data_IF_233243806765
#
_entry.id   IF_233243806765
#
_cell.length_a   1.000
_cell.length_b   1.000
_cell.length_c   1.000
_cell.angle_alpha   90.00
_cell.angle_beta   90.00
_cell.angle_gamma   90.00
#
_symmetry.space_group_name_H-M   'P 1'
#
loop_
_entity.id
_entity.type
_entity.pdbx_description
1 polymer ?
#
# COMPACT_ATOMS: atom_id res chain seq x y z
N UNK A 1 24.50 -6.25 -18.92
CA UNK A 1 24.45 -4.58 -18.54
C UNK A 1 22.83 -5.67 -17.80
N UNK A 2 22.42 -5.53 -16.72
CA UNK A 2 20.93 -6.11 -16.40
C UNK A 2 20.27 -4.42 -16.85
N UNK A 3 19.14 -4.99 -17.25
CA UNK A 3 17.90 -4.12 -17.44
C UNK A 3 17.43 -3.15 -16.08
N UNK A 4 17.71 -1.92 -15.81
CA UNK A 4 16.95 -1.39 -14.33
C UNK A 4 15.97 -1.19 -14.31
N UNK A 5 15.36 -2.26 -12.90
CA UNK A 5 14.24 -3.22 -12.43
C UNK A 5 13.08 -1.63 -12.77
N UNK A 6 12.42 -1.66 -13.44
CA UNK A 6 11.73 -0.40 -13.39
C UNK A 6 9.94 -0.51 -12.90
N UNK A 7 9.82 -1.62 -11.87
CA UNK A 7 8.67 -1.94 -11.36
C UNK A 7 8.76 -1.14 -10.14
N UNK A 8 7.04 -0.88 -9.76
CA UNK A 8 6.85 0.39 -9.10
C UNK A 8 6.92 -0.63 -7.56
N UNK A 9 7.59 0.07 -6.37
CA UNK A 9 8.20 -0.51 -5.17
C UNK A 9 6.49 -0.36 -4.69
N UNK A 10 6.15 -1.31 -3.88
CA UNK A 10 5.38 -1.52 -2.69
C UNK A 10 5.58 -2.25 -2.00
N UNK A 11 5.29 -1.57 -0.69
CA UNK A 11 5.54 -1.68 0.98
C UNK A 11 5.00 -1.83 1.88
N UNK A 12 4.98 -2.97 1.92
CA UNK A 12 3.65 -3.81 3.55
C UNK A 12 4.28 -3.75 4.27
N UNK A 13 3.58 -3.34 5.75
CA UNK A 13 3.71 -3.26 6.68
C UNK A 13 2.53 -3.39 8.04
N UNK A 14 2.74 -3.98 9.09
CA UNK A 14 1.88 -4.20 10.27
C UNK A 14 2.26 -3.23 11.41
N UNK A 15 1.12 -2.31 11.35
CA UNK A 15 1.09 -0.68 12.09
C UNK A 15 0.72 -1.14 13.59
N UNK A 16 1.12 -0.16 14.68
CA UNK A 16 1.30 0.24 15.83
C UNK A 16 1.68 -1.21 16.46
N UNK A 17 0.85 -1.96 17.54
CA UNK A 17 0.47 -3.11 18.14
C UNK A 17 0.73 -4.02 17.61
N UNK A 18 0.14 -4.15 16.14
CA UNK A 18 -0.45 -5.23 15.48
C UNK A 18 1.64 -6.28 14.78
N UNK A 19 0.92 -7.17 15.29
CA UNK A 19 1.79 -8.47 15.22
C UNK A 19 1.67 -9.62 13.92
N UNK A 20 0.36 -9.83 13.90
CA UNK A 20 -0.28 -10.29 12.31
C UNK A 20 0.55 -9.99 11.17
N UNK A 21 1.09 -10.98 10.49
CA UNK A 21 1.42 -10.97 9.41
C UNK A 21 1.01 -11.54 7.69
N UNK A 22 0.38 -12.40 8.18
CA UNK A 22 0.20 -13.70 7.32
C UNK A 22 -0.18 -12.62 6.13
N UNK A 23 -1.79 -11.99 6.28
CA UNK A 23 -2.19 -11.37 5.59
C UNK A 23 -1.61 -10.64 4.28
N UNK A 24 -0.60 -9.30 5.11
CA UNK A 24 0.25 -8.78 4.53
C UNK A 24 1.15 -9.28 3.50
N UNK A 25 1.89 -10.36 3.95
CA UNK A 25 2.60 -11.31 3.30
C UNK A 25 2.40 -11.59 1.95
N UNK A 26 1.23 -12.23 2.27
CA UNK A 26 0.05 -13.39 1.15
C UNK A 26 -0.17 -11.90 -0.10
N UNK A 27 -0.41 -11.05 0.50
CA UNK A 27 -1.12 -9.74 -0.26
C UNK A 27 0.30 -9.16 -1.28
N UNK A 28 1.54 -9.06 -0.62
CA UNK A 28 2.81 -9.07 -1.04
C UNK A 28 3.43 -10.16 -2.01
N UNK A 29 2.94 -10.89 -1.88
CA UNK A 29 3.42 -12.11 -2.85
C UNK A 29 2.48 -11.94 -4.10
N UNK A 30 1.05 -11.87 -3.85
CA UNK A 30 0.45 -11.30 -5.54
C UNK A 30 0.65 -10.46 -5.81
N UNK A 31 0.86 -9.21 -5.18
CA UNK A 31 1.56 -7.93 -5.99
C UNK A 31 3.00 -8.16 -6.83
N UNK A 32 4.00 -8.99 -6.01
CA UNK A 32 4.82 -9.32 -6.79
C UNK A 32 4.56 -10.08 -7.95
N UNK A 33 3.60 -10.87 -8.44
CA UNK A 33 3.52 -11.82 -9.27
C UNK A 33 2.60 -10.92 -10.48
N UNK A 34 2.00 -9.74 -9.59
CA UNK A 34 1.43 -8.88 -10.86
C UNK A 34 2.37 -7.64 -11.36
N UNK A 35 3.59 -7.48 -11.47
CA UNK A 35 4.72 -6.75 -11.42
C UNK A 35 4.73 -5.70 -10.39
N UNK A 36 4.91 -5.54 -9.63
CA UNK A 36 5.22 -4.77 -8.51
C UNK A 36 6.76 -5.46 -8.06
N UNK A 37 7.36 -4.40 -7.65
CA UNK A 37 8.98 -4.85 -6.83
C UNK A 37 8.14 -4.95 -4.90
N UNK A 38 8.42 -5.81 -4.42
CA UNK A 38 7.46 -5.72 -3.20
C UNK A 38 8.72 -5.56 -1.73
N UNK A 39 8.28 -5.22 -0.61
CA UNK A 39 9.34 -5.43 0.45
C UNK A 39 8.70 -5.52 1.91
N UNK A 40 8.48 -6.29 2.71
CA UNK A 40 8.11 -5.86 3.93
C UNK A 40 8.81 -5.93 4.74
N UNK A 41 8.56 -4.35 5.25
CA UNK A 41 9.18 -3.67 6.51
C UNK A 41 9.47 -3.99 7.57
N UNK A 42 8.28 -4.98 8.22
CA UNK A 42 8.24 -5.89 9.63
C UNK A 42 6.69 -5.29 10.34
N UNK A 43 6.69 -6.28 11.26
CA UNK A 43 5.54 -5.96 11.99
C UNK A 43 5.35 -4.86 13.42
N UNK A 44 4.50 -4.50 14.20
CA UNK A 44 4.55 -3.43 15.15
C UNK A 44 4.99 -2.35 14.95
N UNK A 45 5.11 -1.98 13.61
CA UNK A 45 5.65 -0.61 12.77
C UNK A 45 5.05 0.48 13.73
N UNK A 46 5.69 1.25 14.71
CA UNK A 46 4.80 2.98 14.64
C UNK A 46 4.74 3.88 13.49
N UNK A 47 4.31 4.58 13.33
CA UNK A 47 3.61 5.60 11.86
C UNK A 47 4.70 6.41 11.59
N UNK A 48 5.62 6.54 12.85
CA UNK A 48 6.92 7.23 12.52
C UNK A 48 8.14 6.62 11.97
N UNK A 49 8.17 5.36 12.74
CA UNK A 49 9.08 4.34 12.02
C UNK A 49 8.79 4.16 10.23
N UNK A 50 7.52 4.02 9.82
CA UNK A 50 7.03 3.86 8.88
C UNK A 50 7.43 5.41 7.96
N UNK A 51 7.07 6.02 8.50
CA UNK A 51 6.98 7.76 7.34
C UNK A 51 8.28 7.51 7.05
N UNK A 52 9.39 7.49 8.46
CA UNK A 52 11.08 7.24 8.30
C UNK A 52 11.50 6.40 7.23
N UNK A 53 11.21 5.17 7.31
CA UNK A 53 11.54 4.08 6.29
C UNK A 53 10.96 5.16 4.74
N UNK A 54 9.52 5.89 4.81
CA UNK A 54 9.16 5.46 3.45
C UNK A 54 9.92 6.93 2.68
N UNK A 55 10.51 7.72 3.63
CA UNK A 55 11.18 8.91 3.19
C UNK A 55 12.78 8.59 2.56
N UNK A 56 13.13 7.68 3.10
CA UNK A 56 14.39 7.28 2.72
C UNK A 56 14.27 5.70 1.48
N UNK A 57 13.30 5.29 1.38
CA UNK A 57 13.43 4.10 -0.03
C UNK A 57 11.72 4.72 -0.71
N UNK A 58 11.25 5.75 -0.65
CA UNK A 58 10.21 6.09 -1.85
C UNK A 58 9.49 5.56 -2.44
N UNK A 59 8.90 4.69 -1.47
CA UNK A 59 8.09 3.16 -2.13
C UNK A 59 6.68 4.40 -2.93
N UNK A 60 6.28 3.60 -4.09
CA UNK A 60 4.74 3.97 -4.74
C UNK A 60 3.99 3.22 -4.66
N UNK A 61 3.65 2.34 -3.15
CA UNK A 61 2.41 2.33 -2.67
C UNK A 61 2.95 1.95 -1.45
N UNK A 62 2.04 2.24 -0.17
CA UNK A 62 1.98 1.65 1.74
C UNK A 62 1.07 0.73 1.56
N UNK A 63 1.14 -0.54 1.39
CA UNK A 63 0.35 -1.39 2.02
C UNK A 63 0.63 -1.20 3.71
N UNK A 64 -0.65 -1.00 4.46
CA UNK A 64 -1.11 -0.88 6.03
C UNK A 64 -1.84 -2.10 6.41
N UNK A 65 -1.65 -2.89 7.08
CA UNK A 65 -2.20 -4.06 7.69
C UNK A 65 -2.69 -3.60 9.08
N UNK A 66 -3.51 -4.01 9.53
CA UNK A 66 -3.92 -4.00 11.02
C UNK A 66 -4.88 -4.52 11.08
N UNK A 67 -5.57 -5.34 12.52
CA UNK A 67 -6.24 -5.97 12.40
C UNK A 67 -7.26 -6.17 14.32
N UNK A 68 -6.70 -5.28 15.19
CA UNK A 68 -7.19 -4.85 16.36
C UNK A 68 -8.13 -4.28 16.52
N UNK A 69 -7.92 -3.21 17.03
CA UNK A 69 -9.50 -2.22 17.59
C UNK A 69 -9.56 -0.91 16.89
N UNK A 70 -10.31 -0.95 16.04
CA UNK A 70 -10.95 0.14 15.03
C UNK A 70 -11.17 1.67 15.73
N UNK A 71 -11.14 2.01 16.75
CA UNK A 71 -10.64 2.98 17.56
C UNK A 71 -9.40 3.35 17.30
N UNK A 72 -8.42 2.40 18.06
CA UNK A 72 -7.24 2.23 17.75
C UNK A 72 -6.84 2.37 16.40
N UNK A 73 -7.02 1.81 15.65
CA UNK A 73 -6.84 2.04 14.30
C UNK A 73 -7.27 3.16 13.60
N UNK A 74 -7.98 3.70 13.74
CA UNK A 74 -8.25 5.29 13.48
C UNK A 74 -7.49 6.19 14.16
N UNK A 75 -6.85 6.39 15.16
CA UNK A 75 -5.64 6.89 15.68
C UNK A 75 -4.33 6.77 15.34
N UNK A 76 -4.09 5.26 15.13
CA UNK A 76 -3.37 5.17 14.38
C UNK A 76 -3.07 5.64 12.72
N UNK A 77 -4.14 5.43 11.95
CA UNK A 77 -4.13 6.22 10.58
C UNK A 77 -4.19 7.97 10.53
N UNK A 78 -4.48 8.53 11.83
CA UNK A 78 -4.55 9.80 11.48
C UNK A 78 -3.16 10.04 12.01
N UNK A 79 -2.06 9.56 13.01
CA UNK A 79 -0.67 9.09 12.83
C UNK A 79 0.17 9.29 11.97
N UNK A 80 -0.48 8.35 10.90
CA UNK A 80 0.52 8.18 10.06
C UNK A 80 0.70 9.46 8.90
N UNK A 81 -0.80 9.73 9.01
CA UNK A 81 -0.92 10.43 7.81
C UNK A 81 -0.36 11.74 7.99
N UNK A 82 -0.04 12.37 9.12
CA UNK A 82 0.51 13.43 9.81
C UNK A 82 2.38 12.96 9.87
N UNK A 83 2.49 11.78 10.28
CA UNK A 83 4.07 11.42 10.01
C UNK A 83 4.46 11.60 8.37
N UNK A 84 3.95 11.15 7.57
CA UNK A 84 3.98 11.25 6.14
C UNK A 84 4.03 12.45 5.77
N UNK A 85 3.52 13.66 6.06
CA UNK A 85 3.40 14.90 5.96
C UNK A 85 4.22 15.70 6.14
N UNK A 86 4.84 15.39 7.62
CA UNK A 86 6.03 16.07 8.33
C UNK A 86 7.02 15.32 7.68
N UNK A 87 7.05 14.41 6.90
CA UNK A 87 8.51 13.99 6.13
C UNK A 87 8.83 14.84 4.85
N UNK A 88 7.72 15.44 4.08
CA UNK A 88 8.05 16.97 3.26
C UNK A 88 8.01 15.47 1.74
N UNK A 89 7.94 14.53 1.75
CA UNK A 89 8.23 13.72 0.50
C UNK A 89 6.63 13.64 -0.64
N UNK A 90 7.71 14.21 -1.94
CA UNK A 90 6.44 14.47 -3.07
C UNK A 90 7.71 13.71 -3.88
N UNK A 91 6.72 13.10 -4.64
CA UNK A 91 4.92 12.71 -4.57
C UNK A 91 4.95 11.88 -3.39
N UNK A 92 3.88 11.52 -2.99
CA UNK A 92 3.82 11.06 -1.75
C UNK A 92 2.94 9.81 -2.15
N UNK A 93 3.55 8.35 -1.44
CA UNK A 93 2.86 7.14 -1.46
C UNK A 93 1.26 6.98 -1.51
N UNK A 94 0.98 5.77 -2.55
CA UNK A 94 -0.53 5.89 -2.37
C UNK A 94 -0.46 4.87 -0.94
N UNK A 95 -1.38 4.86 -0.19
CA UNK A 95 -1.63 4.36 1.07
C UNK A 95 -2.81 3.14 0.73
N UNK A 96 -2.77 2.30 0.95
CA UNK A 96 -3.74 1.31 0.93
C UNK A 96 -3.69 0.35 2.21
N UNK A 97 -4.94 -0.20 2.36
CA UNK A 97 -5.16 -0.57 4.10
C UNK A 97 -5.36 -2.67 3.68
N UNK A 98 -5.24 -3.00 4.62
CA UNK A 98 -5.75 -4.05 4.91
C UNK A 98 -6.43 -4.80 6.87
N UNK A 99 -7.10 -5.36 6.59
CA UNK A 99 -7.96 -5.33 7.69
C UNK A 99 -9.11 -6.21 8.34
N UNK A 100 -9.26 -6.34 9.67
CA UNK A 100 -10.61 -7.13 9.37
C UNK A 100 -11.81 -6.07 9.51
N UNK A 101 -12.75 -6.32 9.01
CA UNK A 101 -13.75 -5.99 8.26
C UNK A 101 -14.47 -4.23 9.13
N UNK A 102 -14.26 -4.46 10.65
CA UNK A 102 -14.51 -3.17 11.27
C UNK A 102 -13.60 -2.04 11.21
N UNK A 103 -12.01 -2.69 11.03
CA UNK A 103 -11.28 -1.97 11.04
C UNK A 103 -11.07 -1.25 9.16
N UNK A 104 -11.17 -1.99 8.65
CA UNK A 104 -11.63 -1.65 7.28
C UNK A 104 -12.64 0.01 6.80
N UNK A 105 -13.85 -0.59 7.34
CA UNK A 105 -14.71 0.31 7.40
C UNK A 105 -14.07 1.92 7.75
N UNK A 106 -13.59 1.75 9.53
CA UNK A 106 -12.54 3.07 9.44
C UNK A 106 -11.69 3.74 8.57
N UNK A 107 -10.88 2.59 8.56
CA UNK A 107 -9.95 3.04 6.81
C UNK A 107 -10.54 3.51 6.20
N UNK A 108 -11.70 3.42 5.46
CA UNK A 108 -12.43 3.92 4.58
C UNK A 108 -13.01 5.10 4.85
N UNK A 109 -13.81 5.74 5.69
CA UNK A 109 -14.31 6.44 6.39
C UNK A 109 -13.11 7.30 6.56
N UNK A 110 -11.95 7.45 6.88
CA UNK A 110 -10.74 8.40 6.96
C UNK A 110 -10.34 9.23 5.70
N UNK A 111 -10.41 8.76 4.43
CA UNK A 111 -10.29 9.30 3.34
C UNK A 111 -8.69 9.35 3.19
N UNK A 112 -8.15 8.31 4.12
CA UNK A 112 -6.33 8.53 4.13
C UNK A 112 -6.12 7.35 3.07
N UNK A 113 -6.63 6.10 3.02
CA UNK A 113 -6.30 5.64 1.76
C UNK A 113 -7.31 5.47 0.77
N UNK A 114 -6.79 5.19 -0.52
CA UNK A 114 -7.04 4.67 -2.05
C UNK A 114 -8.16 3.67 -1.96
N UNK A 115 -7.49 2.15 -1.07
CA UNK A 115 -8.12 1.19 -1.03
C UNK A 115 -8.08 0.42 0.33
N UNK A 116 -9.39 0.05 1.02
CA UNK A 116 -9.30 -0.57 1.59
C UNK A 116 -9.65 -2.28 1.14
N UNK A 117 -9.27 -3.17 2.05
CA UNK A 117 -9.52 -4.77 1.96
C UNK A 117 -10.09 -5.39 3.21
N UNK A 118 -10.95 -5.86 3.39
CA UNK A 118 -11.66 -6.39 4.50
C UNK A 118 -11.52 -7.81 4.39
N UNK A 119 -11.14 -8.34 3.55
CA UNK A 119 -10.76 -10.01 3.57
C UNK A 119 -12.08 -10.64 3.26
N UNK A 120 -12.87 -9.80 2.50
CA UNK A 120 -14.35 -10.19 1.94
C UNK A 120 -14.02 -10.41 0.44
N UNK A 121 -12.84 -9.74 -0.07
CA UNK A 121 -12.68 -10.13 -1.52
C UNK A 121 -12.28 -11.20 -1.59
N UNK A 122 -13.19 -11.67 -2.84
CA UNK A 122 -12.38 -12.62 -3.68
C UNK A 122 -10.53 -12.60 -4.50
N UNK A 123 -9.92 -13.19 -4.39
CA UNK A 123 -8.38 -13.56 -5.01
C UNK A 123 -8.84 -12.44 -6.03
N UNK A 124 -9.84 -13.09 -7.38
CA UNK A 124 -9.38 -12.12 -8.72
C UNK A 124 -9.86 -10.76 -8.67
N UNK A 125 -10.35 -10.35 -7.32
CA UNK A 125 -10.91 -8.88 -7.34
C UNK A 125 -9.64 -7.92 -6.83
N UNK A 126 -9.10 -8.95 -5.84
CA UNK A 126 -7.32 -8.54 -5.36
C UNK A 126 -6.58 -7.96 -6.94
N UNK A 127 -6.25 -9.40 -7.45
CA UNK A 127 -5.19 -9.37 -8.56
C UNK A 127 -6.05 -8.65 -9.47
N UNK A 128 -7.28 -7.95 -9.68
CA UNK A 128 -7.43 -7.03 -10.61
C UNK A 128 -7.36 -6.06 -10.30
N UNK A 129 -7.77 -5.60 -8.85
CA UNK A 129 -7.24 -4.07 -8.34
C UNK A 129 -4.97 -3.84 -8.64
N UNK A 130 -4.73 -5.11 -8.05
CA UNK A 130 -2.97 -4.86 -8.49
C UNK A 130 -2.40 -4.85 -9.96
N UNK A 131 -3.39 -5.54 -10.85
CA UNK A 131 -3.13 -5.26 -12.23
C UNK A 131 -3.58 -4.11 -12.89
N UNK A 132 -4.45 -3.38 -12.23
CA UNK A 132 -5.09 -1.78 -12.73
C UNK A 132 -3.62 -1.08 -12.18
N UNK A 133 -3.45 -0.84 -11.05
CA UNK A 133 -2.59 0.08 -10.19
C UNK A 133 -0.81 -0.40 -10.82
N UNK A 134 -0.61 -1.59 -10.82
CA UNK A 134 0.74 -1.66 -11.79
C UNK A 134 0.82 -1.38 -13.43
N UNK A 135 -0.63 -1.45 -14.43
CA UNK A 135 -0.37 -0.82 -15.44
C UNK A 135 -0.57 0.80 -15.93
N UNK A 136 -1.38 1.33 -14.66
CA UNK A 136 -1.21 2.88 -14.96
C UNK A 136 0.35 3.40 -14.81
N UNK A 137 1.16 2.30 -14.14
CA UNK A 137 2.64 2.71 -14.25
C UNK A 137 3.38 2.86 -15.30
N UNK A 138 3.47 1.67 -16.25
CA UNK A 138 3.10 1.77 -17.80
C UNK A 138 2.76 2.74 -18.83
N UNK A 139 1.36 2.93 -17.94
CA UNK A 139 0.87 4.35 -19.50
C UNK A 139 1.43 5.46 -18.69
N UNK A 140 1.81 5.92 -18.12
CA UNK A 140 2.49 6.88 -16.86
C UNK A 140 4.28 7.12 -17.82
N UNK A 141 4.58 6.24 -17.97
CA UNK A 141 6.03 6.03 -18.60
C UNK A 141 5.84 6.41 -19.84
N UNK A 142 4.90 6.45 -20.79
CA UNK A 142 4.43 6.68 -22.02
C UNK A 142 3.59 7.79 -22.45
N UNK A 143 3.49 8.80 -22.32
CA UNK A 143 2.51 9.49 -22.42
C UNK A 143 2.29 10.01 -23.96
N UNK A 144 1.45 9.08 -24.52
CA UNK A 144 1.86 9.11 -26.08
C UNK A 144 1.34 8.37 -26.99
N UNK A 145 0.96 6.75 -26.31
CA UNK A 145 0.37 5.65 -27.87
C UNK A 145 -0.96 5.75 -27.69
N UNK A 146 -2.12 6.68 -27.52
CA UNK A 146 -3.31 6.54 -27.80
C UNK A 146 -2.88 6.25 -29.82
N UNK A 147 -2.74 5.30 -29.92
CA UNK A 147 -2.90 4.61 -31.35
C UNK A 147 -4.03 3.63 -31.50
N UNK A 148 -4.87 4.22 -32.01
CA UNK A 148 -5.80 3.63 -33.02
C UNK A 148 -6.73 2.23 -32.24
N UNK A 149 -7.77 2.49 -32.27
CA UNK A 149 -9.25 1.95 -32.12
C UNK A 149 -9.26 1.08 -33.60
N UNK A 150 -8.82 0.07 -33.89
CA UNK A 150 -9.87 -0.79 -35.31
C UNK A 150 -11.23 -0.85 -34.48
#
# INVERSE_FOLDING_TARGET
>A
MTKADTRKLMAGVSIGDCVHVAGILNFLKLADSTGYKTVFIGAAKSPEEIAAWAKDNRPDVLAIGYRLDPDAGGRLFQRLKRALEETGLTPAPKLIFGGTPPVAQVAEASGIFEKAFSGAEDINEIVGYLKGEAASADEAKYPGLSLIHI
#
